data_IF_665944191535
#
_entry.id   IF_665944191535
#
_cell.length_a   1.000
_cell.length_b   1.000
_cell.length_c   1.000
_cell.angle_alpha   90.00
_cell.angle_beta   90.00
_cell.angle_gamma   90.00
#
_symmetry.space_group_name_H-M   'P 1'
#
loop_
_entity.id
_entity.type
_entity.pdbx_description
1 polymer ?
#
# COMPACT_ATOMS: atom_id res chain seq x y z
N UNK A 1 -1.73 0.43 0.71
CA UNK A 1 -2.15 0.54 2.33
C UNK A 1 -2.27 2.09 2.77
N UNK A 2 -1.57 3.05 2.79
CA UNK A 2 -1.75 4.28 3.25
C UNK A 2 -3.09 4.80 2.68
N UNK A 3 -3.01 4.68 1.21
CA UNK A 3 -4.25 5.36 0.78
C UNK A 3 -5.57 5.26 1.42
N UNK A 4 -6.36 4.47 1.63
CA UNK A 4 -7.13 3.73 2.35
C UNK A 4 -7.81 4.70 3.54
N UNK A 5 -6.32 4.61 4.47
CA UNK A 5 -6.38 5.57 6.02
C UNK A 5 -7.00 6.82 5.03
N UNK A 6 -5.90 7.54 4.45
CA UNK A 6 -6.10 8.84 3.72
C UNK A 6 -7.73 8.95 3.46
N UNK A 7 -7.86 8.14 2.28
CA UNK A 7 -9.45 8.32 1.99
C UNK A 7 -10.37 8.64 2.72
N UNK A 8 -10.66 7.78 3.90
CA UNK A 8 -11.39 7.46 5.23
C UNK A 8 -11.84 8.75 6.22
N UNK A 9 -9.63 9.24 6.50
CA UNK A 9 -9.51 10.54 7.29
C UNK A 9 -10.37 11.68 6.22
N UNK A 10 -9.94 11.63 5.05
CA UNK A 10 -10.51 12.80 4.21
C UNK A 10 -11.73 12.95 4.31
N UNK A 11 -12.42 11.40 3.80
CA UNK A 11 -14.31 11.86 3.68
C UNK A 11 -14.90 12.66 5.06
N UNK A 12 -14.26 11.63 6.12
CA UNK A 12 -14.07 12.46 7.75
C UNK A 12 -14.80 13.80 7.88
N UNK A 13 -13.45 14.10 7.33
CA UNK A 13 -12.94 16.15 7.32
C UNK A 13 -13.72 16.46 6.14
N UNK A 14 -13.88 16.22 5.44
CA UNK A 14 -15.32 16.53 4.58
C UNK A 14 -16.83 16.79 5.52
N UNK A 15 -17.10 15.22 5.76
CA UNK A 15 -18.63 15.48 6.96
C UNK A 15 -18.72 16.32 7.61
N UNK A 16 -17.41 16.82 8.67
CA UNK A 16 -17.12 18.09 9.52
C UNK A 16 -17.21 18.96 8.95
N UNK A 17 -16.50 19.17 7.77
CA UNK A 17 -17.07 20.79 6.90
C UNK A 17 -18.30 21.11 7.09
N UNK A 18 -19.19 19.79 6.28
CA UNK A 18 -20.31 19.63 5.96
C UNK A 18 -21.52 20.03 7.52
N UNK A 19 -21.00 20.40 8.08
CA UNK A 19 -21.65 20.86 9.41
C UNK A 19 -22.28 19.49 10.63
N UNK A 20 -21.61 18.57 10.06
CA UNK A 20 -21.73 17.26 10.70
C UNK A 20 -20.81 17.09 11.99
N UNK A 21 -21.83 17.00 13.61
CA UNK A 21 -20.67 16.92 14.84
C UNK A 21 -19.52 15.64 15.05
N UNK A 22 -18.66 15.85 13.94
CA UNK A 22 -17.51 14.59 14.08
C UNK A 22 -16.57 15.67 14.90
N UNK A 23 -16.44 14.75 15.98
CA UNK A 23 -14.77 15.18 17.16
C UNK A 23 -13.87 14.57 16.36
N UNK A 24 -12.36 15.72 16.71
CA UNK A 24 -11.40 15.82 16.19
C UNK A 24 -10.81 14.16 16.81
N UNK A 25 -11.09 13.86 18.37
CA UNK A 25 -10.70 12.74 18.74
C UNK A 25 -10.86 11.19 18.13
N UNK A 26 -12.52 11.44 17.42
CA UNK A 26 -12.65 10.45 16.33
C UNK A 26 -12.53 9.97 15.67
N UNK A 27 -11.69 11.20 14.61
CA UNK A 27 -11.00 11.02 13.44
C UNK A 27 -9.23 10.84 13.72
N UNK A 28 -8.70 10.84 14.62
CA UNK A 28 -7.66 10.68 15.48
C UNK A 28 -7.56 9.39 15.81
N UNK A 29 -8.87 8.91 16.56
CA UNK A 29 -8.78 7.19 16.81
C UNK A 29 -9.00 6.56 15.60
N UNK A 30 -9.94 6.59 14.35
CA UNK A 30 -10.04 5.83 13.31
C UNK A 30 -8.67 5.92 12.93
N UNK A 31 -7.96 6.99 12.54
CA UNK A 31 -6.57 7.24 12.10
C UNK A 31 -5.69 5.86 12.56
N UNK A 32 -5.41 6.09 14.13
CA UNK A 32 -4.20 5.24 14.69
C UNK A 32 -5.28 3.58 14.85
N UNK A 33 -6.38 3.23 14.82
CA UNK A 33 -7.19 2.48 14.86
C UNK A 33 -7.16 1.95 13.44
N UNK A 34 -6.84 2.23 12.54
CA UNK A 34 -6.63 1.59 11.13
C UNK A 34 -5.28 0.87 10.28
N UNK A 35 -4.17 2.20 11.44
CA UNK A 35 -2.60 1.32 11.27
C UNK A 35 -2.03 0.70 11.79
N UNK A 36 -2.55 -0.20 12.79
CA UNK A 36 -2.46 -1.40 13.22
C UNK A 36 -2.42 -2.76 12.10
N UNK A 37 -3.98 -2.64 11.61
CA UNK A 37 -4.73 -3.94 10.82
C UNK A 37 -3.98 -3.68 9.57
N UNK A 38 -3.74 -2.50 8.79
CA UNK A 38 -3.35 -2.04 7.20
C UNK A 38 -2.08 -2.41 7.46
N UNK A 39 -1.12 -2.35 8.10
CA UNK A 39 0.41 -2.64 8.76
C UNK A 39 0.34 -4.27 8.26
N UNK A 40 -0.21 -4.88 9.25
CA UNK A 40 -0.40 -6.07 9.59
C UNK A 40 -0.28 -6.63 8.20
N UNK A 41 -1.69 -6.40 7.75
CA UNK A 41 -1.81 -6.77 6.26
C UNK A 41 -0.89 -6.87 5.45
N UNK A 42 -0.57 -5.66 5.24
CA UNK A 42 0.17 -4.94 4.13
C UNK A 42 1.32 -5.54 3.80
N UNK A 43 2.82 -5.35 5.12
CA UNK A 43 3.91 -5.54 5.13
C UNK A 43 3.75 -7.00 4.66
N UNK A 44 3.45 -8.43 5.64
CA UNK A 44 3.76 -9.61 4.82
C UNK A 44 2.99 -9.93 3.12
N UNK A 45 2.57 -8.96 2.53
CA UNK A 45 1.96 -9.20 1.29
C UNK A 45 2.62 -8.25 0.63
N UNK A 46 3.49 -6.87 0.80
CA UNK A 46 4.27 -6.38 -0.02
C UNK A 46 5.82 -6.79 -0.06
N UNK A 47 6.01 -6.75 1.49
CA UNK A 47 7.46 -6.68 1.75
C UNK A 47 7.53 -8.27 2.14
N UNK A 48 7.14 -9.23 2.28
CA UNK A 48 7.10 -10.45 3.04
C UNK A 48 6.98 -11.49 1.41
N UNK A 49 6.13 -11.25 0.50
CA UNK A 49 5.86 -11.95 -0.65
C UNK A 49 5.99 -11.84 -2.16
N UNK A 50 5.14 -10.28 -2.69
CA UNK A 50 5.45 -9.68 -3.63
C UNK A 50 6.53 -9.47 -4.10
N UNK A 51 7.39 -8.51 -3.08
CA UNK A 51 8.84 -7.61 -3.68
C UNK A 51 9.61 -9.36 -3.76
N UNK A 52 9.89 -9.82 -2.62
CA UNK A 52 10.97 -11.20 -2.76
C UNK A 52 10.50 -12.53 -3.90
N UNK A 53 9.03 -12.30 -4.18
CA UNK A 53 9.09 -13.02 -5.35
C UNK A 53 9.31 -12.64 -6.56
N UNK A 54 9.18 -11.33 -7.40
CA UNK A 54 9.62 -10.62 -8.29
C UNK A 54 10.55 -10.82 -8.30
N UNK A 55 11.47 -10.51 -7.34
CA UNK A 55 13.03 -10.04 -7.54
C UNK A 55 13.65 -11.44 -7.63
N UNK A 56 13.23 -12.89 -7.17
CA UNK A 56 13.75 -13.91 -7.45
C UNK A 56 13.57 -14.44 -9.15
N UNK A 57 12.21 -14.11 -9.11
CA UNK A 57 12.25 -14.20 -11.06
C UNK A 57 12.45 -13.76 -12.09
N UNK A 58 12.87 -11.96 -11.47
CA UNK A 58 13.63 -11.14 -12.13
C UNK A 58 15.31 -11.31 -11.95
N UNK A 59 15.71 -12.10 -10.84
CA UNK A 59 17.34 -12.41 -10.64
C UNK A 59 17.24 -13.83 -11.86
N UNK A 60 16.81 -14.54 -11.38
CA UNK A 60 16.36 -15.84 -12.46
C UNK A 60 16.56 -15.67 -13.68
N UNK A 61 15.65 -14.80 -14.54
CA UNK A 61 15.92 -14.32 -15.53
C UNK A 61 16.93 -13.82 -15.74
N UNK A 62 17.35 -12.85 -15.89
CA UNK A 62 18.97 -11.76 -15.04
C UNK A 62 20.06 -12.67 -15.26
N UNK A 63 19.92 -13.79 -14.99
CA UNK A 63 21.39 -14.93 -14.73
C UNK A 63 21.25 -15.34 -15.86
N UNK A 64 20.10 -15.49 -16.66
CA UNK A 64 20.42 -16.29 -18.22
C UNK A 64 20.60 -15.20 -19.22
N UNK A 65 20.80 -14.04 -18.76
CA UNK A 65 21.52 -12.98 -19.76
C UNK A 65 20.52 -12.35 -20.30
N UNK A 66 19.08 -11.90 -20.13
CA UNK A 66 17.51 -11.42 -20.57
C UNK A 66 17.74 -9.92 -19.74
N UNK A 67 17.34 -9.36 -20.73
CA UNK A 67 17.07 -8.01 -20.10
C UNK A 67 15.46 -7.87 -19.64
N UNK A 68 14.49 -8.82 -20.19
CA UNK A 68 13.46 -9.21 -19.84
C UNK A 68 13.42 -9.24 -17.98
N UNK A 69 14.51 -9.82 -17.09
CA UNK A 69 14.87 -9.76 -16.07
C UNK A 69 14.25 -8.68 -14.94
N UNK A 70 14.92 -7.74 -15.20
CA UNK A 70 14.84 -6.31 -14.75
C UNK A 70 13.77 -5.23 -14.45
N UNK A 71 13.41 -5.67 -15.88
CA UNK A 71 12.55 -5.04 -16.79
C UNK A 71 10.92 -5.72 -16.36
N UNK A 72 10.88 -6.82 -15.74
CA UNK A 72 9.73 -7.82 -14.64
C UNK A 72 9.83 -6.80 -13.54
N UNK A 73 10.87 -7.11 -13.02
CA UNK A 73 10.75 -6.50 -11.56
C UNK A 73 10.47 -4.92 -11.43
N UNK A 74 10.67 -4.29 -12.27
CA UNK A 74 10.44 -2.74 -12.67
C UNK A 74 9.40 -2.35 -12.72
N UNK A 75 8.35 -3.07 -13.58
CA UNK A 75 7.23 -3.00 -14.26
C UNK A 75 6.27 -3.49 -12.63
N UNK A 76 6.83 -4.81 -12.27
CA UNK A 76 6.08 -5.66 -11.48
C UNK A 76 5.56 -4.99 -10.56
N UNK A 77 6.61 -4.34 -10.00
CA UNK A 77 6.93 -3.70 -8.92
C UNK A 77 5.88 -2.36 -8.91
N UNK A 78 6.05 -1.52 -9.59
CA UNK A 78 5.54 0.37 -10.30
C UNK A 78 4.28 -0.63 -9.75
N UNK A 79 3.85 -1.44 -10.77
CA UNK A 79 2.36 -1.90 -11.09
C UNK A 79 1.42 -2.09 -10.35
N UNK A 80 1.89 -3.45 -9.20
CA UNK A 80 1.79 -3.15 -7.71
C UNK A 80 1.74 -2.24 -7.27
N UNK A 81 2.69 -1.38 -6.85
CA UNK A 81 2.43 -0.11 -6.21
C UNK A 81 1.62 0.77 -6.48
N UNK A 82 1.08 1.05 -7.62
CA UNK A 82 0.30 2.03 -7.72
C UNK A 82 -1.26 1.35 -8.36
N UNK A 83 -1.59 0.17 -7.28
CA UNK A 83 -2.89 -0.63 -7.62
C UNK A 83 -2.97 -0.67 -5.72
N UNK A 84 -2.22 -0.11 -4.86
CA UNK A 84 -2.66 0.10 -3.70
C UNK A 84 -1.67 0.68 -2.55
#
# INVERSE_FOLDING_TARGET
MASSIIGVTAAMEQERANGNDIDDSAISGVKVGLMGPLAGVGDPIFWGTLRPVLAALGAGLALTGSLLGPLLFFIGINLCRGLT
#
